data_IF_296668508549
#
_entry.id   IF_296668508549
#
_cell.length_a   1.000
_cell.length_b   1.000
_cell.length_c   1.000
_cell.angle_alpha   90.00
_cell.angle_beta   90.00
_cell.angle_gamma   90.00
#
_symmetry.space_group_name_H-M   'P 1'
#
loop_
_entity.id
_entity.type
_entity.pdbx_description
1 polymer ?
#
# COMPACT_ATOMS: atom_id res chain seq x y z
N UNK A 1 -10.27 -3.50 22.05
CA UNK A 1 -9.62 -3.26 20.79
C UNK A 1 -8.10 -3.86 22.36
N UNK A 2 -8.24 -2.61 22.97
CA UNK A 2 -7.35 -2.60 24.67
C UNK A 2 -7.33 -3.98 24.83
N UNK A 3 -8.23 -5.39 24.97
CA UNK A 3 -8.04 -7.00 25.50
C UNK A 3 -7.02 -7.72 24.89
N UNK A 4 -7.12 -7.12 23.38
CA UNK A 4 -6.25 -8.01 22.41
C UNK A 4 -4.87 -7.27 21.94
N UNK A 5 -4.74 -6.24 22.41
CA UNK A 5 -3.51 -5.50 21.95
C UNK A 5 -2.79 -4.60 23.06
N UNK A 6 -3.44 -4.31 24.58
CA UNK A 6 -3.07 -3.71 25.36
C UNK A 6 -3.25 -2.57 25.89
N UNK A 7 -3.10 -1.62 26.64
CA UNK A 7 -3.44 -0.17 26.26
C UNK A 7 -2.22 0.48 25.26
N UNK A 8 -2.29 1.41 24.53
CA UNK A 8 -1.40 1.73 23.96
C UNK A 8 -2.47 2.76 22.31
N UNK A 9 -1.76 3.62 21.96
CA UNK A 9 -1.98 4.33 20.71
C UNK A 9 -2.92 3.75 19.82
N UNK A 10 -2.21 2.77 19.38
CA UNK A 10 -2.93 1.40 18.43
C UNK A 10 -4.39 1.20 18.49
N UNK A 11 -4.59 1.07 20.36
CA UNK A 11 -5.60 0.26 20.53
C UNK A 11 -7.02 1.20 21.03
N UNK A 12 -6.31 2.45 21.09
CA UNK A 12 -7.02 3.51 20.93
C UNK A 12 -7.35 4.62 20.21
N UNK A 13 -6.52 4.34 19.01
CA UNK A 13 -6.80 5.12 17.87
C UNK A 13 -6.99 4.63 16.36
N UNK A 14 -6.47 2.96 16.51
CA UNK A 14 -6.86 2.26 15.76
C UNK A 14 -8.06 1.81 15.32
N UNK A 15 -7.87 1.64 13.77
CA UNK A 15 -9.30 0.42 13.50
C UNK A 15 -10.67 1.25 13.42
N UNK A 16 -10.88 2.68 13.86
CA UNK A 16 -12.18 3.01 13.98
C UNK A 16 -12.70 3.22 12.59
N UNK A 17 -12.06 3.38 11.22
CA UNK A 17 -12.72 3.05 10.23
C UNK A 17 -11.81 2.09 9.32
N UNK A 18 -12.28 1.42 8.26
CA UNK A 18 -11.26 0.31 7.35
C UNK A 18 -11.87 0.65 6.14
N UNK A 19 -11.55 1.19 4.95
CA UNK A 19 -11.84 1.10 3.57
C UNK A 19 -11.31 0.25 3.24
N UNK A 20 -12.19 -0.28 2.30
CA UNK A 20 -11.26 -1.34 1.12
C UNK A 20 -11.75 -0.67 -0.22
N UNK A 21 -11.01 -0.83 -0.95
CA UNK A 21 -11.05 -0.45 -2.65
C UNK A 21 -11.97 -1.70 -3.14
N UNK A 22 -12.37 -1.12 -4.43
CA UNK A 22 -13.05 -2.10 -5.54
C UNK A 22 -12.19 -3.38 -5.95
N UNK A 23 -12.28 -4.11 -6.50
CA UNK A 23 -11.58 -5.15 -6.75
C UNK A 23 -10.55 -4.79 -7.74
N UNK A 24 -10.82 -3.76 -8.93
CA UNK A 24 -9.78 -3.59 -9.74
C UNK A 24 -9.01 -1.55 -9.83
N UNK A 25 -9.74 -1.44 -7.92
CA UNK A 25 -9.47 0.31 -8.12
C UNK A 25 -8.25 0.19 -7.15
N UNK A 26 -7.71 0.96 -6.85
CA UNK A 26 -6.65 1.63 -5.73
C UNK A 26 -7.20 2.83 -5.18
N UNK A 27 -6.32 3.46 -4.29
CA UNK A 27 -6.70 4.41 -3.42
C UNK A 27 -6.00 5.13 -3.82
N UNK A 28 -5.79 6.69 -4.79
CA UNK A 28 -4.74 7.92 -5.07
C UNK A 28 -4.82 8.79 -3.83
N UNK A 29 -3.81 9.68 -3.82
CA UNK A 29 -4.17 10.67 -2.50
C UNK A 29 -3.88 11.83 -2.92
N UNK A 30 -4.50 12.27 -4.18
CA UNK A 30 -5.01 13.02 -4.91
C UNK A 30 -6.00 13.89 -4.17
N UNK A 31 -5.64 15.10 -3.06
CA UNK A 31 -6.54 16.11 -2.95
C UNK A 31 -6.80 16.94 -3.55
N UNK A 32 -6.67 16.86 -5.02
CA UNK A 32 -7.09 18.02 -6.02
C UNK A 32 -8.12 17.48 -6.48
N UNK A 33 -8.97 18.08 -7.42
CA UNK A 33 -9.95 17.79 -8.17
C UNK A 33 -9.41 18.59 -9.65
N UNK A 34 -8.78 19.43 -9.63
CA UNK A 34 -8.30 20.16 -11.25
C UNK A 34 -6.51 20.23 -11.03
N UNK A 35 -6.15 19.21 -12.22
CA UNK A 35 -4.64 18.90 -11.90
C UNK A 35 -3.60 20.07 -12.19
N UNK A 36 -4.61 21.39 -12.85
CA UNK A 36 -3.55 22.96 -12.97
C UNK A 36 -3.27 23.69 -11.05
N UNK A 37 -3.78 22.71 -10.28
CA UNK A 37 -3.49 22.90 -9.33
C UNK A 37 -2.58 21.81 -7.88
N UNK A 38 -2.60 21.03 -9.21
CA UNK A 38 -1.75 19.85 -8.29
C UNK A 38 0.02 20.84 -7.99
N UNK A 39 0.11 19.81 -6.79
CA UNK A 39 1.33 20.06 -6.33
C UNK A 39 2.97 20.04 -6.79
N UNK A 40 3.69 20.90 -7.36
CA UNK A 40 5.09 20.69 -8.28
C UNK A 40 5.21 19.05 -7.60
N UNK A 41 5.12 18.60 -6.75
CA UNK A 41 6.00 17.41 -5.95
C UNK A 41 5.71 16.22 -6.86
N UNK A 42 3.75 16.67 -7.36
CA UNK A 42 3.19 15.34 -7.73
C UNK A 42 3.82 14.44 -8.90
N UNK A 43 4.49 15.55 -10.12
CA UNK A 43 4.26 15.16 -11.29
C UNK A 43 6.24 14.73 -11.28
N UNK A 44 6.79 14.92 -9.79
CA UNK A 44 7.90 14.18 -9.76
C UNK A 44 8.38 12.93 -8.49
N UNK A 45 9.94 12.23 -8.20
CA UNK A 45 9.82 11.76 -7.63
C UNK A 45 10.27 12.66 -5.80
N UNK A 46 9.61 12.43 -5.22
CA UNK A 46 9.69 13.22 -4.03
C UNK A 46 8.98 12.36 -2.59
N UNK A 47 10.22 11.61 -2.17
CA UNK A 47 9.41 10.52 -0.50
C UNK A 47 9.51 11.27 0.53
N UNK A 48 9.38 12.80 0.38
CA UNK A 48 9.40 13.95 1.87
C UNK A 48 8.41 14.31 1.38
N UNK A 49 8.01 15.37 0.55
CA UNK A 49 6.72 15.69 0.47
C UNK A 49 5.38 14.81 -0.21
N UNK A 50 5.59 13.94 -0.81
CA UNK A 50 4.35 12.74 -1.11
C UNK A 50 4.17 12.49 0.29
N UNK A 51 2.64 11.99 0.35
CA UNK A 51 1.74 11.57 1.39
C UNK A 51 2.28 10.35 1.42
N UNK A 52 2.64 9.29 0.53
CA UNK A 52 2.78 8.07 0.34
C UNK A 52 3.55 7.84 -0.53
N UNK A 53 3.38 6.88 -0.87
CA UNK A 53 4.08 5.77 -2.05
C UNK A 53 2.90 6.45 -3.63
N UNK A 54 3.05 6.78 -5.01
CA UNK A 54 2.27 6.66 -5.64
C UNK A 54 3.02 5.94 -6.96
N UNK A 55 1.79 4.65 -7.30
CA UNK A 55 2.09 4.01 -8.17
C UNK A 55 2.43 4.45 -9.79
N UNK A 56 1.95 5.71 -9.86
CA UNK A 56 2.35 6.16 -11.70
C UNK A 56 3.23 6.59 -11.45
N UNK A 57 4.66 6.36 -10.46
CA UNK A 57 5.91 7.13 -10.87
C UNK A 57 6.65 5.87 -11.29
N UNK A 58 5.62 4.69 -11.19
CA UNK A 58 6.52 3.66 -12.25
C UNK A 58 6.57 4.17 -13.94
N UNK A 59 5.69 5.41 -14.47
CA UNK A 59 5.75 5.40 -15.58
C UNK A 59 6.24 7.22 -16.03
N UNK A 60 6.17 7.12 -17.29
CA UNK A 60 7.06 8.24 -17.89
C UNK A 60 5.34 8.72 -18.39
N UNK A 61 5.55 10.21 -18.00
CA UNK A 61 3.86 11.01 -18.41
C UNK A 61 3.61 10.08 -19.86
N UNK A 62 2.54 9.56 -20.50
CA UNK A 62 2.33 9.57 -22.27
C UNK A 62 2.27 11.40 -22.90
N UNK A 63 2.06 11.80 -21.99
CA UNK A 63 1.92 12.92 -22.60
C UNK A 63 2.75 14.15 -23.00
N UNK A 64 3.72 13.43 -22.36
CA UNK A 64 5.48 14.19 -22.78
C UNK A 64 5.21 13.62 -24.87
N UNK A 65 5.84 14.65 -25.30
CA UNK A 65 6.12 14.31 -26.76
C UNK A 65 7.59 13.63 -26.90
N UNK A 66 8.58 14.26 -25.73
CA UNK A 66 10.24 13.85 -25.83
C UNK A 66 10.49 13.62 -24.18
N UNK A 67 10.09 12.70 -23.69
CA UNK A 67 10.43 12.71 -22.04
C UNK A 67 11.65 12.10 -21.81
N UNK A 68 12.45 11.26 -22.63
CA UNK A 68 14.15 11.29 -23.03
C UNK A 68 14.81 12.52 -23.13
N UNK A 69 14.14 13.71 -23.77
CA UNK A 69 15.17 14.96 -24.30
C UNK A 69 14.58 16.12 -22.94
N UNK A 70 13.38 15.35 -22.08
CA UNK A 70 13.46 16.67 -20.68
C UNK A 70 13.91 15.83 -19.63
N UNK A 71 14.66 14.88 -20.17
CA UNK A 71 15.38 14.11 -18.90
C UNK A 71 16.60 14.58 -18.96
N UNK A 72 17.24 14.53 -20.40
CA UNK A 72 18.23 14.71 -21.15
C UNK A 72 18.90 16.10 -20.37
N UNK A 73 17.86 17.20 -20.72
CA UNK A 73 18.05 18.64 -20.36
C UNK A 73 18.04 18.47 -18.94
N UNK A 74 17.35 17.87 -18.22
CA UNK A 74 17.29 18.09 -16.64
C UNK A 74 19.14 17.36 -16.49
N UNK A 75 19.07 16.39 -16.59
CA UNK A 75 20.38 16.27 -16.23
C UNK A 75 21.36 16.90 -16.77
N UNK A 76 21.64 17.93 -17.74
CA UNK A 76 22.68 18.88 -18.46
C UNK A 76 22.18 19.79 -17.11
N UNK A 77 21.43 20.41 -16.98
CA UNK A 77 21.05 21.98 -16.18
C UNK A 77 21.67 21.02 -14.73
N UNK A 78 21.39 19.82 -14.61
CA UNK A 78 22.08 19.80 -12.93
C UNK A 78 23.51 19.37 -12.94
N UNK A 79 24.02 18.89 -13.91
CA UNK A 79 25.66 18.55 -14.15
C UNK A 79 26.01 20.13 -14.21
N UNK A 80 25.61 21.26 -14.60
CA UNK A 80 26.05 22.37 -14.61
C UNK A 80 25.61 23.02 -13.49
N UNK A 81 25.06 22.48 -12.19
CA UNK A 81 24.59 23.05 -11.26
C UNK A 81 23.21 23.80 -10.43
N UNK A 82 22.19 23.91 -12.32
CA UNK A 82 21.22 24.19 -11.65
C UNK A 82 19.96 23.53 -11.08
N UNK A 83 19.68 23.87 -9.63
CA UNK A 83 18.59 23.38 -9.28
C UNK A 83 17.10 23.36 -10.11
N UNK A 84 16.57 22.33 -9.96
CA UNK A 84 15.45 22.16 -10.92
C UNK A 84 14.47 21.08 -10.04
N UNK A 85 13.43 20.54 -10.46
CA UNK A 85 12.29 19.54 -10.84
C UNK A 85 12.81 18.49 -11.84
N UNK A 86 12.14 17.63 -11.60
CA UNK A 86 12.04 16.47 -12.92
C UNK A 86 10.39 16.29 -13.24
N UNK A 87 10.07 17.21 -13.56
CA UNK A 87 8.66 17.22 -14.11
C UNK A 87 8.16 15.84 -15.06
N UNK A 88 8.37 14.66 -15.06
CA UNK A 88 8.45 13.43 -15.82
C UNK A 88 7.29 12.79 -15.75
N UNK A 89 6.54 12.35 -14.25
CA UNK A 89 5.41 11.61 -13.57
C UNK A 89 4.22 12.10 -14.17
N UNK A 90 3.33 11.28 -14.81
CA UNK A 90 1.78 11.96 -15.04
C UNK A 90 0.79 11.77 -13.93
N UNK A 91 0.21 12.37 -14.48
CA UNK A 91 -1.31 12.94 -13.01
C UNK A 91 -2.35 11.79 -13.19
N UNK A 92 -2.55 11.41 -13.86
CA UNK A 92 -2.97 10.13 -14.89
C UNK A 92 -3.47 8.64 -13.81
N UNK A 93 -4.09 8.58 -12.67
CA UNK A 93 -3.63 7.17 -12.04
C UNK A 93 -4.54 6.17 -12.60
N UNK A 94 -5.27 6.51 -13.40
CA UNK A 94 -5.49 5.18 -14.58
C UNK A 94 -4.73 4.00 -15.18
N UNK A 95 -3.53 4.76 -15.46
CA UNK A 95 -2.90 4.35 -15.90
C UNK A 95 -1.79 2.92 -14.87
N UNK A 96 -2.40 2.75 -13.93
CA UNK A 96 -2.05 1.72 -13.04
C UNK A 96 -3.18 0.89 -12.97
N UNK A 97 -2.90 -0.68 -13.45
CA UNK A 97 -4.12 -1.50 -13.87
C UNK A 97 -4.99 -2.26 -12.75
N UNK A 98 -4.69 -2.26 -11.17
CA UNK A 98 -5.44 -3.17 -10.90
C UNK A 98 -5.08 -2.64 -9.26
N UNK A 99 -5.14 -3.37 -8.50
CA UNK A 99 -4.99 -3.69 -6.99
C UNK A 99 -4.76 -5.04 -6.22
N UNK A 100 -4.60 -5.36 -5.25
CA UNK A 100 -4.01 -6.64 -4.90
C UNK A 100 -4.82 -6.55 -2.79
N UNK A 101 -4.63 -7.40 -2.58
CA UNK A 101 -4.78 -7.92 -0.91
C UNK A 101 -6.53 -7.68 -0.75
N UNK A 102 -7.05 -8.06 -1.53
CA UNK A 102 -8.83 -7.78 -0.58
C UNK A 102 -9.22 -10.02 -0.51
N UNK A 103 -10.15 -9.84 0.65
CA UNK A 103 -10.27 -10.77 0.55
C UNK A 103 -10.93 -11.79 0.18
N UNK A 104 -12.24 -11.21 -0.69
CA UNK A 104 -12.78 -11.99 -1.49
C UNK A 104 -12.28 -11.78 -2.72
N UNK A 105 -11.76 -13.20 -2.83
CA UNK A 105 -11.18 -13.98 -4.38
C UNK A 105 -11.63 -14.99 -4.42
N UNK A 106 -11.25 -15.52 -5.82
CA UNK A 106 -11.63 -16.77 -5.95
C UNK A 106 -10.63 -17.61 -4.88
N UNK A 107 -11.62 -18.85 -5.02
CA UNK A 107 -10.90 -20.25 -3.81
C UNK A 107 -9.46 -20.64 -4.44
N UNK A 108 -9.17 -20.59 -5.45
CA UNK A 108 -7.63 -20.80 -6.16
C UNK A 108 -6.83 -19.68 -5.65
N UNK A 109 -7.10 -18.53 -5.22
CA UNK A 109 -6.25 -17.07 -4.92
C UNK A 109 -6.67 -16.85 -3.43
N UNK A 110 -7.75 -17.65 -2.31
CA UNK A 110 -7.17 -17.88 -1.47
C UNK A 110 -5.92 -17.69 -0.73
N UNK A 111 -5.60 -17.33 0.30
CA UNK A 111 -4.50 -17.50 1.24
C UNK A 111 -4.59 -19.23 1.79
N UNK A 112 -3.44 -20.07 1.62
CA UNK A 112 -3.33 -21.26 2.62
C UNK A 112 -2.30 -21.02 3.70
N UNK A 113 -2.97 -21.89 4.92
CA UNK A 113 -2.96 -21.73 6.27
C UNK A 113 -1.81 -22.98 6.19
N UNK A 114 -0.85 -23.23 6.43
CA UNK A 114 0.18 -24.49 6.64
C UNK A 114 0.76 -24.32 8.47
N UNK A 115 0.48 -25.18 9.18
CA UNK A 115 0.54 -25.65 10.46
C UNK A 115 -0.21 -25.91 10.90
N UNK A 116 0.20 -25.70 12.65
CA UNK A 116 -0.29 -26.38 13.43
C UNK A 116 -1.81 -25.65 13.69
N UNK A 117 -3.21 -26.95 13.59
CA UNK A 117 -4.46 -26.28 13.72
C UNK A 117 -4.78 -25.58 12.82
N UNK A 118 -4.40 -25.36 11.64
CA UNK A 118 -4.41 -25.03 10.74
C UNK A 118 -5.86 -25.43 9.69
N UNK A 119 -6.46 -24.13 9.60
CA UNK A 119 -8.01 -24.16 8.74
C UNK A 119 -7.78 -23.46 7.32
N UNK A 120 -9.30 -23.54 6.93
CA UNK A 120 -9.35 -22.56 5.92
C UNK A 120 -9.09 -20.84 6.39
N UNK A 121 -8.44 -20.25 5.90
CA UNK A 121 -8.64 -18.81 5.85
C UNK A 121 -8.86 -17.89 4.90
N UNK A 122 -9.93 -17.46 5.18
CA UNK A 122 -10.32 -16.50 4.07
C UNK A 122 -10.24 -14.90 4.10
N UNK A 123 -9.75 -14.57 5.28
CA UNK A 123 -9.20 -12.59 5.73
C UNK A 123 -8.16 -12.84 6.39
N UNK A 124 -7.28 -11.29 6.27
CA UNK A 124 -6.53 -11.11 7.02
C UNK A 124 -6.84 -11.12 9.06
N UNK A 125 -7.58 -11.07 9.04
CA UNK A 125 -8.01 -11.24 10.77
C UNK A 125 -7.94 -12.79 11.24
N UNK A 126 -8.46 -13.55 9.97
CA UNK A 126 -8.63 -15.13 10.34
C UNK A 126 -6.99 -15.32 10.59
N UNK A 127 -6.46 -14.76 9.58
CA UNK A 127 -4.92 -14.89 9.95
C UNK A 127 -4.43 -15.04 10.96
N UNK A 128 -4.54 -13.79 11.61
CA UNK A 128 -4.09 -13.51 13.08
C UNK A 128 -4.98 -14.27 14.12
N UNK A 129 -5.98 -14.47 13.98
CA UNK A 129 -6.82 -15.17 15.19
C UNK A 129 -5.91 -16.83 15.24
N UNK A 130 -5.88 -17.26 13.97
CA UNK A 130 -5.39 -18.71 13.69
C UNK A 130 -4.00 -18.50 14.45
N UNK A 131 -2.91 -17.87 14.06
CA UNK A 131 -1.98 -17.72 14.52
C UNK A 131 -1.69 -17.56 16.21
N UNK A 132 -2.42 -16.49 16.94
CA UNK A 132 -2.77 -16.42 18.22
C UNK A 132 -3.12 -17.50 18.84
N UNK A 133 -3.99 -18.46 18.24
CA UNK A 133 -4.90 -19.22 19.14
C UNK A 133 -4.05 -20.51 19.15
N UNK A 134 -2.78 -21.00 17.74
CA UNK A 134 -1.98 -21.51 17.77
C UNK A 134 -0.86 -21.44 18.69
N UNK A 135 -0.42 -20.50 19.16
CA UNK A 135 0.17 -19.87 20.60
C UNK A 135 0.07 -20.33 21.74
N UNK A 136 -1.75 -19.89 21.59
CA UNK A 136 -1.77 -19.56 23.09
C UNK A 136 -2.64 -21.01 23.74
N UNK A 137 -3.18 -22.07 22.73
CA UNK A 137 -3.82 -23.13 23.20
C UNK A 137 -2.95 -24.29 23.46
N UNK A 138 -1.47 -24.32 23.40
CA UNK A 138 -0.46 -24.95 24.12
C UNK A 138 0.06 -25.46 25.17
N UNK A 139 -0.83 -24.14 26.07
CA UNK A 139 -1.01 -24.61 27.78
C UNK A 139 -1.99 -25.80 28.51
N UNK A 140 -2.94 -26.52 27.45
CA UNK A 140 -4.17 -27.01 28.35
C UNK A 140 -3.88 -28.38 28.10
N UNK A 141 -2.71 -28.77 27.63
CA UNK A 141 -2.29 -30.45 27.10
C UNK A 141 -1.64 -31.12 27.76
N UNK A 142 -0.90 -30.67 28.75
CA UNK A 142 0.30 -31.26 29.96
C UNK A 142 -0.50 -31.68 30.89
N UNK A 143 -1.23 -32.22 31.38
CA UNK A 143 -1.91 -32.33 33.03
C UNK A 143 -2.68 -33.91 32.33
N UNK A 144 -2.42 -34.65 31.71
CA UNK A 144 -2.57 -36.22 32.63
C UNK A 144 -1.54 -37.12 32.24
N UNK A 145 -0.22 -36.93 32.72
CA UNK A 145 0.35 -38.37 32.96
C UNK A 145 1.05 -38.34 33.59
N UNK A 146 0.21 -39.36 34.69
CA UNK A 146 0.95 -39.72 36.76
C UNK A 146 0.01 -41.05 36.51
#
# INVERSE_FOLDING_TARGET
>A
SSDLWGKGIAADRGGDFVAVSDEDAWFTYYFWEDDSKAPDFARCIDIHRKPGYDPVELFLDPDLKFPLVKIAKFLAKKKLGFRGLMDVIPLNANLVKGSHGRDTVAPQEQPVAIGRGAGQVTSAEEVFFWIRDSLTNSESGDSNAR
#
